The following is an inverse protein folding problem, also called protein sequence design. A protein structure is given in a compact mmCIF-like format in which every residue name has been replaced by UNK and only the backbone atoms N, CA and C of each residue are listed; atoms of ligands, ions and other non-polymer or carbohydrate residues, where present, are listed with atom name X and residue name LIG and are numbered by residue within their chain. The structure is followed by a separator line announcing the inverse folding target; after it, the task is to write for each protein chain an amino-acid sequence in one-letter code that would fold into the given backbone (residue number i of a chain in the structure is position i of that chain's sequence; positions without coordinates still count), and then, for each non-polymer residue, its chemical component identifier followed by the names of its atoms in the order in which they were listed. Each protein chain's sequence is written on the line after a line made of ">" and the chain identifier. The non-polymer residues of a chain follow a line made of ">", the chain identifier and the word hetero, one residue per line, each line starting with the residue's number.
data_IF_728518463043
#
_entry.id   IF_728518463043
#
_cell.length_a   1.000
_cell.length_b   1.000
_cell.length_c   1.000
_cell.angle_alpha   90.00
_cell.angle_beta   90.00
_cell.angle_gamma   90.00
#
_symmetry.space_group_name_H-M   'P 1'
#
loop_
_entity.id
_entity.type
_entity.pdbx_description
1 polymer ?
#
# COMPACT_ATOMS: atom_id res chain seq x y z
N UNK A 1 26.10 17.69 16.78
CA UNK A 1 24.88 16.54 16.41
C UNK A 1 25.71 15.54 16.59
N UNK A 2 25.32 14.22 17.98
CA UNK A 2 26.77 13.66 18.13
C UNK A 2 26.99 11.91 17.20
N UNK A 3 27.07 12.77 16.25
CA UNK A 3 28.45 11.10 15.35
C UNK A 3 28.46 10.23 15.60
N UNK A 4 29.23 10.04 16.75
CA UNK A 4 29.52 9.07 17.86
C UNK A 4 28.45 8.00 18.03
N UNK A 5 27.41 8.80 18.65
CA UNK A 5 25.93 7.97 18.80
C UNK A 5 26.01 6.99 17.40
N UNK A 6 25.42 8.03 16.15
CA UNK A 6 25.06 6.95 14.76
C UNK A 6 26.04 5.87 14.58
N UNK A 7 27.66 6.01 15.13
CA UNK A 7 28.37 4.81 14.22
C UNK A 7 28.74 4.22 14.96
N UNK A 8 28.18 3.81 16.50
CA UNK A 8 28.08 2.79 17.27
C UNK A 8 26.46 2.17 16.96
N UNK A 9 25.72 2.46 16.77
CA UNK A 9 24.43 2.07 16.49
C UNK A 9 24.78 1.06 15.08
N UNK A 10 25.34 2.37 13.87
CA UNK A 10 25.12 1.18 12.70
C UNK A 10 26.05 0.06 12.69
N UNK A 11 27.26 -0.02 13.45
CA UNK A 11 28.07 -1.18 13.41
C UNK A 11 27.85 -2.28 14.34
N UNK A 12 26.84 -1.85 15.87
CA UNK A 12 25.94 -2.71 16.09
C UNK A 12 24.97 -3.55 15.07
N UNK A 13 24.22 -2.47 14.35
CA UNK A 13 23.05 -3.26 13.35
C UNK A 13 23.76 -3.32 12.55
N UNK A 14 24.75 -3.48 11.77
CA UNK A 14 25.34 -3.90 10.94
C UNK A 14 25.89 -5.67 10.66
N UNK A 15 26.21 -5.85 12.17
CA UNK A 15 27.09 -7.09 12.73
C UNK A 15 25.64 -7.85 13.01
N UNK A 16 24.52 -7.50 13.50
CA UNK A 16 23.54 -8.08 13.59
C UNK A 16 23.31 -8.27 12.38
N UNK A 17 22.90 -7.84 11.12
CA UNK A 17 22.63 -7.96 9.81
C UNK A 17 23.27 -9.31 9.19
N UNK A 18 24.90 -9.13 9.77
CA UNK A 18 26.26 -9.73 9.24
C UNK A 18 25.62 -11.39 9.88
N UNK A 19 25.94 -11.27 11.02
CA UNK A 19 25.59 -12.62 11.84
C UNK A 19 24.19 -13.33 11.64
N UNK A 20 23.10 -13.13 11.26
CA UNK A 20 22.44 -13.28 10.84
C UNK A 20 21.72 -13.85 9.28
N UNK A 21 22.47 -13.21 8.59
CA UNK A 21 22.99 -13.74 7.17
C UNK A 21 23.81 -15.13 6.94
N UNK A 22 24.58 -14.70 7.98
CA UNK A 22 25.83 -16.15 8.29
C UNK A 22 24.89 -16.96 8.73
N UNK A 23 24.28 -17.07 9.62
CA UNK A 23 23.15 -17.84 10.16
C UNK A 23 22.24 -18.64 9.00
N UNK A 24 21.75 -17.86 8.36
CA UNK A 24 20.87 -18.23 6.92
C UNK A 24 21.45 -19.04 6.25
N UNK A 25 23.13 -18.99 6.91
CA UNK A 25 23.79 -20.09 5.47
C UNK A 25 24.65 -18.97 4.10
N UNK A 26 24.14 -17.89 4.10
CA UNK A 26 24.83 -17.26 3.05
C UNK A 26 26.83 -17.06 3.40
N UNK A 27 27.41 -16.92 2.42
CA UNK A 27 28.86 -16.84 2.53
C UNK A 27 29.43 -15.67 2.57
N UNK A 28 29.98 -15.27 3.07
CA UNK A 28 30.69 -14.34 3.64
C UNK A 28 31.20 -12.87 2.37
N UNK A 29 31.65 -14.10 1.33
CA UNK A 29 32.13 -12.91 0.53
C UNK A 29 30.55 -12.51 -0.07
N UNK A 30 29.71 -12.91 -0.08
CA UNK A 30 28.49 -12.85 -1.36
C UNK A 30 27.93 -11.48 -0.08
N UNK A 31 27.95 -11.54 1.21
CA UNK A 31 27.45 -10.77 1.98
C UNK A 31 28.44 -9.68 1.75
N UNK A 32 29.41 -9.68 1.87
CA UNK A 32 30.56 -8.34 1.56
C UNK A 32 30.00 -7.80 0.64
N UNK A 33 30.23 -8.59 -0.85
CA UNK A 33 29.40 -8.15 -1.89
C UNK A 33 28.05 -7.06 -2.13
N UNK A 34 27.28 -7.79 -1.03
CA UNK A 34 26.00 -7.11 -1.28
C UNK A 34 25.85 -5.41 -0.08
N UNK A 35 26.87 -5.98 0.69
CA UNK A 35 27.15 -4.56 1.62
C UNK A 35 27.43 -3.51 0.94
N UNK A 36 28.58 -3.83 -0.27
CA UNK A 36 29.28 -2.98 -0.87
C UNK A 36 27.96 -2.58 -1.85
N UNK A 37 27.30 -3.24 -2.66
CA UNK A 37 26.69 -2.68 -3.59
C UNK A 37 25.35 -1.66 -2.69
N UNK A 38 25.07 -1.62 -1.65
CA UNK A 38 24.13 -0.68 -0.64
C UNK A 38 25.02 0.36 -0.44
N UNK A 39 26.35 0.58 -0.54
CA UNK A 39 26.93 1.98 -0.67
C UNK A 39 27.81 1.77 0.66
N UNK A 40 27.97 0.91 1.53
CA UNK A 40 28.58 1.29 2.24
C UNK A 40 30.23 0.65 2.59
N UNK A 41 31.07 2.06 3.15
CA UNK A 41 31.95 1.98 3.00
C UNK A 41 33.07 0.82 3.49
N UNK A 42 33.88 0.56 2.14
CA UNK A 42 35.07 -0.82 2.44
C UNK A 42 35.31 -0.98 3.63
N UNK A 43 35.80 -0.01 4.50
CA UNK A 43 36.71 0.19 6.15
C UNK A 43 35.96 -0.24 6.73
N UNK A 44 34.60 0.19 6.59
CA UNK A 44 33.71 -0.45 7.82
C UNK A 44 33.08 -1.39 7.84
N UNK A 45 33.09 -2.63 6.55
CA UNK A 45 32.83 -3.57 6.09
C UNK A 45 33.86 -4.91 6.43
N UNK A 46 35.31 -4.11 6.41
CA UNK A 46 36.16 -4.63 7.09
C UNK A 46 36.68 -5.17 8.21
N UNK A 47 36.34 -4.18 9.02
CA UNK A 47 36.14 -3.49 10.15
C UNK A 47 35.16 -4.61 10.84
N UNK A 48 33.99 -4.93 10.55
CA UNK A 48 32.75 -5.67 10.92
C UNK A 48 33.01 -7.68 10.57
N UNK A 49 33.52 -7.76 9.74
CA UNK A 49 34.07 -8.82 9.23
C UNK A 49 35.42 -9.93 10.06
N UNK A 50 35.78 -8.73 10.54
CA UNK A 50 37.33 -9.08 11.28
C UNK A 50 37.10 -9.16 12.67
N UNK A 51 35.93 -8.17 13.14
CA UNK A 51 35.55 -8.40 14.76
C UNK A 51 34.47 -9.69 14.72
N UNK A 52 34.00 -10.29 13.80
CA UNK A 52 33.00 -10.83 13.67
C UNK A 52 33.23 -12.63 14.02
N UNK A 53 34.65 -13.07 13.02
CA UNK A 53 35.02 -14.45 13.15
C UNK A 53 33.88 -14.77 12.21
N UNK A 54 33.59 -14.65 11.27
CA UNK A 54 33.18 -15.42 10.58
C UNK A 54 33.58 -16.31 9.52
N UNK A 55 33.17 -17.93 9.42
CA UNK A 55 33.56 -18.77 8.77
C UNK A 55 33.63 -18.63 7.34
N UNK A 56 34.56 -18.38 6.50
CA UNK A 56 34.46 -18.64 4.89
C UNK A 56 33.21 -19.39 4.28
N UNK A 57 33.23 -20.69 4.87
CA UNK A 57 32.31 -21.38 4.54
C UNK A 57 30.82 -21.39 5.13
N UNK A 58 29.90 -21.16 4.20
CA UNK A 58 28.40 -21.40 5.02
C UNK A 58 28.21 -22.72 5.53
N UNK A 59 27.40 -23.07 6.42
CA UNK A 59 27.56 -23.93 7.20
C UNK A 59 26.12 -24.66 7.03
N UNK A 60 25.25 -24.15 6.38
CA UNK A 60 23.91 -24.42 5.71
C UNK A 60 23.66 -24.08 3.87
N UNK A 61 22.98 -24.43 3.68
CA UNK A 61 22.10 -23.72 2.40
C UNK A 61 21.20 -22.55 2.76
N UNK A 62 21.52 -21.71 2.13
CA UNK A 62 20.65 -20.37 2.54
C UNK A 62 19.12 -20.75 1.98
N UNK A 63 18.27 -20.80 3.60
CA UNK A 63 16.85 -21.01 3.41
C UNK A 63 16.26 -19.81 2.84
N UNK A 64 15.44 -19.98 2.02
CA UNK A 64 14.46 -19.25 1.47
C UNK A 64 13.31 -19.12 2.27
N UNK A 65 13.06 -18.13 2.89
CA UNK A 65 11.66 -17.69 3.84
C UNK A 65 10.75 -17.78 2.72
N UNK A 66 9.87 -18.90 2.94
CA UNK A 66 8.25 -18.76 2.49
C UNK A 66 8.09 -17.64 2.96
N UNK A 67 6.86 -17.34 1.92
CA UNK A 67 6.12 -15.87 2.20
C UNK A 67 4.86 -16.41 3.46
N UNK A 68 4.79 -17.67 4.04
CA UNK A 68 4.55 -17.93 4.86
C UNK A 68 4.61 -17.94 5.92
N UNK A 69 6.04 -17.64 5.91
CA UNK A 69 6.82 -17.51 7.26
C UNK A 69 6.97 -16.19 7.78
N UNK A 70 6.22 -15.24 7.19
CA UNK A 70 6.11 -13.65 7.16
C UNK A 70 4.72 -13.47 8.06
N UNK A 71 4.74 -12.66 9.13
CA UNK A 71 3.69 -12.31 9.65
C UNK A 71 2.26 -11.68 8.64
N UNK A 72 1.00 -11.76 8.89
CA UNK A 72 0.37 -11.26 8.11
C UNK A 72 0.15 -10.10 7.62
N UNK A 73 0.77 -9.12 8.12
CA UNK A 73 0.43 -7.40 7.98
C UNK A 73 1.97 -7.17 7.25
N UNK A 74 2.85 -7.66 8.15
CA UNK A 74 4.14 -7.42 7.06
C UNK A 74 4.53 -8.45 5.35
N UNK A 75 3.71 -9.79 5.19
CA UNK A 75 3.19 -10.33 3.88
C UNK A 75 2.55 -8.98 2.92
N UNK A 76 1.18 -8.64 3.76
CA UNK A 76 0.91 -7.72 2.84
C UNK A 76 1.62 -6.30 2.38
N UNK A 77 2.56 -5.63 3.37
CA UNK A 77 3.33 -4.74 3.30
C UNK A 77 4.18 -5.15 2.11
N UNK A 78 4.84 -5.85 2.14
CA UNK A 78 6.52 -6.46 1.44
C UNK A 78 5.28 -6.54 -0.13
N UNK A 79 4.06 -7.31 -0.28
CA UNK A 79 3.29 -7.64 -1.24
C UNK A 79 3.33 -6.19 -2.01
N UNK A 80 2.61 -5.05 -1.23
CA UNK A 80 2.11 -3.77 -1.56
C UNK A 80 3.33 -3.43 -2.08
N UNK A 81 5.19 -3.44 -1.57
CA UNK A 81 6.16 -2.63 -1.98
C UNK A 81 6.20 -3.13 -3.20
N UNK A 82 6.15 -4.84 -3.80
CA UNK A 82 6.35 -5.26 -4.32
C UNK A 82 5.39 -4.63 -5.67
N UNK A 83 3.91 -5.21 -5.67
CA UNK A 83 3.34 -4.20 -6.79
C UNK A 83 3.76 -3.06 -7.19
N UNK A 84 3.80 -1.96 -5.68
CA UNK A 84 4.40 -0.64 -6.78
C UNK A 84 5.59 -0.63 -7.76
N UNK A 85 6.90 -1.87 -7.44
CA UNK A 85 7.47 -1.79 -8.15
C UNK A 85 7.26 -2.03 -9.31
N UNK A 86 6.84 -3.38 -9.74
CA UNK A 86 6.56 -3.86 -10.39
C UNK A 86 5.49 -2.96 -11.66
N UNK A 87 4.72 -1.92 -11.17
CA UNK A 87 3.88 -1.03 -11.67
C UNK A 87 4.82 0.03 -12.32
N UNK A 88 5.75 0.11 -11.49
CA UNK A 88 6.84 1.75 -12.00
C UNK A 88 7.77 0.70 -13.22
N UNK A 89 8.10 -0.29 -13.27
CA UNK A 89 9.26 -0.91 -14.13
C UNK A 89 8.18 -1.33 -15.28
N UNK A 90 6.95 -1.35 -15.30
CA UNK A 90 6.12 -2.10 -16.58
C UNK A 90 5.84 -0.61 -17.29
N UNK A 91 5.64 0.66 -16.61
CA UNK A 91 5.37 1.97 -16.88
C UNK A 91 6.70 2.27 -17.99
N UNK A 92 8.00 1.42 -17.22
CA UNK A 92 9.22 2.18 -18.01
C UNK A 92 9.36 1.41 -19.54
N UNK A 93 8.42 0.32 -19.23
CA UNK A 93 8.44 -0.59 -20.71
C UNK A 93 9.15 -2.03 -20.40
N UNK A 94 9.33 -2.48 -19.78
CA UNK A 94 9.38 -3.87 -19.20
C UNK A 94 8.37 -4.80 -19.44
N UNK A 95 8.73 -5.64 -19.92
CA UNK A 95 7.34 -6.69 -19.78
C UNK A 95 7.27 -7.45 -17.86
N UNK A 96 5.67 -7.81 -17.86
CA UNK A 96 6.19 -8.41 -16.63
C UNK A 96 6.59 -10.26 -16.20
N UNK A 97 6.80 -10.48 -17.31
CA UNK A 97 7.63 -11.82 -17.36
C UNK A 97 9.14 -11.63 -17.19
N UNK A 98 9.62 -10.68 -17.65
CA UNK A 98 11.22 -9.95 -17.88
C UNK A 98 11.17 -9.75 -15.95
N UNK A 99 10.28 -8.87 -15.41
CA UNK A 99 10.14 -8.20 -14.09
C UNK A 99 10.41 -9.46 -13.46
N UNK A 100 9.19 -10.51 -13.63
CA UNK A 100 9.09 -11.75 -12.84
C UNK A 100 10.61 -12.36 -12.41
N UNK A 101 11.12 -12.74 -13.34
CA UNK A 101 12.53 -12.99 -13.51
C UNK A 101 13.24 -12.61 -13.30
N UNK A 102 13.61 -11.23 -12.83
CA UNK A 102 14.72 -10.53 -12.30
C UNK A 102 14.21 -10.42 -10.57
N UNK A 103 12.93 -10.04 -10.17
CA UNK A 103 12.85 -10.17 -8.73
C UNK A 103 13.10 -11.73 -8.38
N UNK A 104 12.94 -12.44 -8.70
CA UNK A 104 13.05 -14.16 -8.34
C UNK A 104 14.60 -14.18 -8.26
N UNK A 105 15.39 -14.27 -9.41
CA UNK A 105 16.79 -14.04 -8.90
C UNK A 105 17.61 -13.25 -8.59
N UNK A 106 16.90 -11.92 -8.07
CA UNK A 106 17.19 -11.45 -6.93
C UNK A 106 17.18 -11.99 -5.43
N UNK A 107 16.19 -13.02 -5.24
CA UNK A 107 15.62 -13.86 -4.08
C UNK A 107 14.19 -13.22 -3.45
N UNK A 108 13.53 -12.83 -4.54
CA UNK A 108 11.88 -12.61 -3.97
C UNK A 108 11.22 -14.19 -3.94
N UNK A 109 10.63 -14.71 -3.07
CA UNK A 109 9.50 -15.42 -3.07
C UNK A 109 8.87 -15.76 -4.53
N UNK A 110 8.97 -16.56 -5.29
CA UNK A 110 8.56 -16.80 -6.76
C UNK A 110 6.47 -16.50 -6.40
N UNK A 111 6.20 -17.21 -5.64
CA UNK A 111 5.07 -17.28 -4.71
C UNK A 111 4.18 -15.72 -4.53
N UNK A 112 4.96 -14.95 -3.81
CA UNK A 112 4.28 -14.13 -3.86
C UNK A 112 4.64 -12.82 -5.05
N UNK A 113 5.67 -12.60 -5.27
CA UNK A 113 5.73 -12.14 -6.74
C UNK A 113 4.65 -12.28 -7.93
N UNK A 114 4.17 -13.71 -8.11
CA UNK A 114 3.22 -14.22 -8.62
C UNK A 114 1.78 -13.89 -8.20
N UNK A 115 1.51 -13.53 -6.90
CA UNK A 115 0.44 -12.72 -6.28
C UNK A 115 0.20 -11.15 -6.78
N UNK A 116 1.37 -11.14 -6.70
CA UNK A 116 1.65 -9.52 -6.57
C UNK A 116 0.99 -9.24 -8.15
N UNK A 117 1.77 -10.10 -9.25
CA UNK A 117 1.45 -10.29 -11.05
C UNK A 117 0.13 -10.46 -11.09
N UNK A 118 -0.35 -10.97 -10.73
CA UNK A 118 -1.91 -11.40 -10.70
C UNK A 118 -2.77 -10.74 -10.38
N UNK A 119 -2.52 -9.90 -9.04
CA UNK A 119 -2.97 -8.67 -8.83
C UNK A 119 -3.13 -7.26 -9.86
N UNK A 120 -2.05 -7.09 -10.53
CA UNK A 120 -1.86 -6.31 -11.37
C UNK A 120 -2.82 -6.50 -12.63
N UNK A 121 -2.79 -7.66 -13.02
CA UNK A 121 -3.15 -8.25 -14.32
C UNK A 121 -4.58 -8.15 -13.95
N UNK A 122 -5.36 -8.27 -12.99
CA UNK A 122 -7.10 -8.31 -12.15
C UNK A 122 -6.81 -6.56 -12.32
N UNK A 123 -6.27 -5.73 -12.23
CA UNK A 123 -6.76 -4.50 -12.70
C UNK A 123 -7.35 -3.82 -11.03
N UNK A 124 -6.85 -4.78 -9.91
CA UNK A 124 -6.79 -4.69 -8.75
C UNK A 124 -5.49 -3.49 -7.87
N UNK A 125 -4.75 -3.37 -8.89
CA UNK A 125 -3.98 -2.04 -8.24
C UNK A 125 -4.56 -1.13 -7.90
N UNK A 126 -4.38 -1.33 -6.40
CA UNK A 126 -4.83 -0.31 -5.09
C UNK A 126 -3.13 0.72 -5.10
N UNK A 127 -2.61 1.64 -6.01
CA UNK A 127 -1.88 2.73 -5.93
C UNK A 127 -1.76 3.17 -4.53
N UNK A 128 -1.03 2.37 -4.02
CA UNK A 128 -1.31 3.10 -2.23
C UNK A 128 -0.66 4.77 -1.76
N UNK A 129 0.17 4.86 -2.97
CA UNK A 129 1.42 6.04 -2.75
C UNK A 129 0.45 7.07 -3.69
N UNK A 130 -0.59 6.75 -4.97
CA UNK A 130 -1.31 8.09 -5.31
C UNK A 130 -2.46 8.24 -4.55
N UNK A 131 -2.73 9.62 -3.73
CA UNK A 131 -3.98 10.65 -3.37
C UNK A 131 -4.21 10.08 -1.79
N UNK A 132 -3.34 11.11 -1.23
CA UNK A 132 -3.85 11.39 0.04
C UNK A 132 -5.30 11.83 -0.21
N UNK A 133 -6.38 11.48 -0.54
CA UNK A 133 -7.68 11.54 -1.17
C UNK A 133 -8.54 12.09 0.26
N UNK A 134 -9.17 12.85 0.56
CA UNK A 134 -9.75 13.19 2.59
C UNK A 134 -10.43 11.63 2.56
N UNK A 135 -10.50 11.28 3.75
CA UNK A 135 -11.67 10.30 3.96
C UNK A 135 -12.80 10.28 3.43
N UNK A 136 -13.43 9.38 2.17
CA UNK A 136 -14.53 9.47 1.82
C UNK A 136 -15.52 8.86 2.48
N UNK A 137 -16.61 9.27 3.02
CA UNK A 137 -17.65 8.21 3.55
C UNK A 137 -18.63 7.98 2.66
N UNK A 138 -20.03 7.12 2.89
CA UNK A 138 -21.03 6.53 2.08
C UNK A 138 -22.02 8.15 2.52
N UNK A 139 -22.16 8.73 0.88
CA UNK A 139 -22.73 9.62 0.96
C UNK A 139 -24.26 9.71 1.83
N UNK A 140 -24.66 8.72 1.85
CA UNK A 140 -26.26 8.29 3.07
C UNK A 140 -25.75 8.76 4.59
N UNK A 141 -24.71 8.32 5.07
CA UNK A 141 -23.91 9.25 6.13
C UNK A 141 -23.56 10.60 6.30
N UNK A 142 -22.78 10.68 5.50
CA UNK A 142 -22.50 12.24 5.46
C UNK A 142 -23.92 13.22 5.18
N UNK A 143 -25.22 12.97 4.36
CA UNK A 143 -26.55 13.51 3.94
C UNK A 143 -26.77 13.78 5.60
N UNK A 144 -26.54 12.52 6.39
CA UNK A 144 -27.38 12.23 7.12
C UNK A 144 -26.79 13.15 8.89
N UNK A 145 -25.55 13.05 9.08
CA UNK A 145 -24.84 13.64 9.59
C UNK A 145 -24.90 14.90 9.35
N UNK A 146 -25.36 15.83 8.86
CA UNK A 146 -25.31 16.91 8.17
C UNK A 146 -26.68 18.06 7.96
N UNK A 147 -27.49 17.08 7.88
CA UNK A 147 -28.74 17.25 8.73
C UNK A 147 -28.99 17.12 10.06
N UNK A 148 -28.06 16.45 10.60
CA UNK A 148 -28.64 16.10 11.85
C UNK A 148 -27.30 17.56 12.69
N UNK A 149 -27.13 18.06 12.18
CA UNK A 149 -26.07 18.68 12.51
C UNK A 149 -26.98 19.98 12.18
N UNK A 150 -27.30 20.28 11.15
CA UNK A 150 -28.18 21.36 11.00
C UNK A 150 -29.58 21.82 11.44
N UNK A 151 -30.32 20.35 12.14
CA UNK A 151 -31.17 20.41 13.07
C UNK A 151 -30.51 21.13 14.42
N UNK A 152 -30.01 20.32 14.80
CA UNK A 152 -29.54 21.07 16.20
C UNK A 152 -28.50 22.48 16.18
N UNK A 153 -28.11 22.99 15.08
CA UNK A 153 -28.34 24.02 14.88
C UNK A 153 -29.16 25.22 15.36
N UNK A 154 -30.57 24.49 14.50
CA UNK A 154 -31.58 25.50 14.83
C UNK A 154 -31.80 25.52 16.13
N UNK A 155 -32.20 24.12 16.73
CA UNK A 155 -32.56 24.02 18.20
C UNK A 155 -31.51 25.15 19.30
N UNK A 156 -30.55 24.72 18.81
CA UNK A 156 -29.34 26.13 19.28
C UNK A 156 -29.75 27.58 19.22
N UNK A 157 -29.87 27.77 18.19
CA UNK A 157 -30.68 28.97 17.46
C UNK A 157 -32.08 29.34 18.62
N UNK A 158 -33.04 28.26 18.72
CA UNK A 158 -33.99 28.14 19.20
C UNK A 158 -34.21 28.62 21.10
N UNK A 159 -33.17 27.81 21.27
CA UNK A 159 -32.71 28.53 22.46
C UNK A 159 -31.76 29.24 22.79
N UNK A 160 -31.07 29.91 21.92
CA UNK A 160 -30.21 31.10 22.37
C UNK A 160 -31.26 32.38 22.12
N UNK A 161 -31.93 32.51 21.27
CA UNK A 161 -32.66 33.67 20.62
C UNK A 161 -34.61 33.74 21.64
N UNK A 162 -34.61 32.78 22.72
CA UNK A 162 -35.90 32.53 23.31
C UNK A 162 -37.15 32.13 22.58
N UNK A 163 -36.89 31.79 21.43
CA UNK A 163 -37.95 32.25 20.47
C UNK A 163 -38.37 30.39 19.99
N UNK A 164 -39.20 30.29 19.97
CA UNK A 164 -40.17 28.72 19.62
C UNK A 164 -39.42 28.14 18.27
N UNK A 165 -39.23 27.03 18.27
CA UNK A 165 -38.75 26.62 17.07
C UNK A 165 -39.69 26.32 15.86
N UNK A 166 -41.37 26.58 16.09
CA UNK A 166 -41.95 26.46 15.29
C UNK A 166 -41.99 28.34 14.42
N UNK A 167 -41.09 28.98 15.01
CA UNK A 167 -40.88 30.14 14.40
C UNK A 167 -39.99 30.38 13.64
N UNK A 168 -38.63 29.46 14.19
CA UNK A 168 -37.45 29.74 13.38
C UNK A 168 -37.75 28.78 12.26
N UNK A 169 -38.23 27.65 12.20
CA UNK A 169 -38.17 26.37 11.45
C UNK A 169 -38.84 26.60 9.91
N UNK A 170 -39.73 27.65 9.59
CA UNK A 170 -40.23 28.03 7.98
C UNK A 170 -39.30 29.13 7.89
N UNK A 171 -38.29 30.03 8.59
CA UNK A 171 -37.12 30.58 8.13
C UNK A 171 -36.31 30.01 7.88
N UNK A 172 -36.13 28.69 7.65
CA UNK A 172 -34.54 28.23 7.58
C UNK A 172 -35.09 27.00 6.75
N UNK A 173 -36.73 27.14 6.24
CA UNK A 173 -36.82 26.21 5.01
C UNK A 173 -36.54 25.93 3.60
N UNK A 174 -35.77 27.85 3.22
CA UNK A 174 -34.99 27.24 2.12
C UNK A 174 -33.70 26.54 2.01
N UNK A 175 -33.12 26.72 3.45
CA UNK A 175 -31.98 25.86 3.48
C UNK A 175 -32.19 24.08 3.24
N UNK A 176 -33.21 23.60 3.81
CA UNK A 176 -33.41 22.58 3.63
C UNK A 176 -34.01 21.90 1.91
N UNK A 177 -34.65 22.84 1.34
CA UNK A 177 -35.25 22.89 0.17
C UNK A 177 -34.32 23.03 -0.86
N UNK A 178 -32.70 23.41 -0.74
CA UNK A 178 -31.70 23.69 -1.54
C UNK A 178 -31.02 22.51 -1.63
N UNK A 179 -30.87 22.11 -0.04
CA UNK A 179 -30.16 20.76 0.48
C UNK A 179 -30.55 19.72 -0.37
N UNK A 180 -31.99 19.38 -0.08
CA UNK A 180 -32.65 18.16 -0.69
C UNK A 180 -32.06 18.46 -2.29
N UNK A 181 -32.45 19.35 -3.03
CA UNK A 181 -32.55 19.83 -4.07
C UNK A 181 -30.89 19.20 -4.94
N UNK A 182 -29.53 20.07 -3.88
CA UNK A 182 -28.54 19.86 -4.76
C UNK A 182 -28.02 18.55 -3.77
N UNK A 183 -28.42 17.75 -2.98
CA UNK A 183 -28.28 16.31 -2.78
C UNK A 183 -28.93 15.76 -4.27
N UNK A 184 -29.85 15.60 -4.59
CA UNK A 184 -30.76 14.60 -5.62
C UNK A 184 -29.90 15.26 -6.84
N UNK A 185 -29.59 16.68 -7.17
CA UNK A 185 -28.34 16.89 -8.50
C UNK A 185 -27.17 16.13 -8.04
N UNK A 186 -27.05 15.95 -6.69
CA UNK A 186 -25.45 15.36 -6.62
C UNK A 186 -25.22 13.66 -6.83
N UNK A 187 -26.42 13.00 -6.94
CA UNK A 187 -26.37 11.54 -6.98
C UNK A 187 -26.38 11.48 -8.95
N UNK A 188 -27.33 12.63 -9.96
CA UNK A 188 -26.74 12.55 -10.99
C UNK A 188 -26.00 13.45 -12.23
N UNK A 189 -25.05 14.10 -10.83
CA UNK A 189 -24.48 15.13 -11.99
C UNK A 189 -22.97 14.20 -11.92
N UNK A 190 -22.73 13.54 -13.17
CA UNK A 190 -20.97 12.72 -13.09
C UNK A 190 -20.11 13.44 -13.25
N UNK A 191 -19.86 14.59 -13.77
CA UNK A 191 -18.33 15.36 -13.71
C UNK A 191 -17.89 16.43 -12.83
N UNK A 192 -16.99 16.25 -12.37
CA UNK A 192 -16.29 16.45 -11.02
C UNK A 192 -16.23 17.61 -11.30
N UNK A 193 -16.19 18.89 -12.39
CA UNK A 193 -15.78 20.16 -12.25
C UNK A 193 -17.37 20.95 -11.91
N UNK A 194 -18.83 20.03 -12.36
CA UNK A 194 -19.72 20.49 -12.37
C UNK A 194 -20.31 20.27 -10.46
N UNK A 195 -20.04 19.20 -10.03
CA UNK A 195 -19.75 18.48 -8.75
C UNK A 195 -19.19 19.68 -7.72
N UNK A 196 -18.19 20.72 -7.99
CA UNK A 196 -17.40 21.76 -7.03
C UNK A 196 -18.63 22.64 -7.46
N UNK A 197 -18.95 23.23 -8.00
CA UNK A 197 -20.02 24.38 -8.55
C UNK A 197 -21.55 24.14 -7.57
N UNK A 198 -22.08 22.64 -6.78
CA UNK A 198 -23.06 22.58 -6.59
C UNK A 198 -23.18 23.63 -4.98
N UNK A 199 -22.10 23.46 -4.56
CA UNK A 199 -22.45 24.64 -3.02
C UNK A 199 -22.91 25.59 -3.86
N UNK A 200 -22.67 26.36 -4.79
CA UNK A 200 -22.78 27.87 -5.56
C UNK A 200 -24.26 27.97 -5.61
N UNK A 201 -24.45 26.36 -6.26
CA UNK A 201 -25.93 26.33 -6.92
C UNK A 201 -27.32 26.07 -5.43
N UNK A 202 -26.22 25.69 -4.94
CA UNK A 202 -27.54 25.96 -3.44
C UNK A 202 -27.48 27.33 -3.11
N UNK A 203 -27.02 28.13 -3.06
CA UNK A 203 -26.81 29.22 -2.20
C UNK A 203 -27.64 30.10 -3.35
N UNK A 204 -27.52 29.77 -4.69
CA UNK A 204 -28.54 30.44 -5.51
C UNK A 204 -30.08 30.07 -5.31
N UNK A 205 -30.47 28.66 -5.02
CA UNK A 205 -31.74 28.40 -4.87
C UNK A 205 -31.92 28.59 -3.19
N UNK A 206 -31.09 28.50 -2.42
CA UNK A 206 -31.77 28.92 -1.51
C UNK A 206 -32.00 30.57 -1.20
N UNK A 207 -31.23 31.62 -2.18
CA UNK A 207 -31.91 32.68 -2.00
C UNK A 207 -33.27 33.05 -2.60
N UNK A 208 -33.14 32.72 -4.30
CA UNK A 208 -34.33 32.35 -4.48
C UNK A 208 -35.51 32.41 -3.79
N UNK A 209 -35.35 31.12 -3.11
CA UNK A 209 -36.91 30.04 -2.50
C UNK A 209 -37.04 31.26 -0.79
N UNK A 210 -35.79 31.72 -0.83
CA UNK A 210 -36.11 32.94 0.37
C UNK A 210 -36.84 34.30 -0.13
N UNK A 211 -36.35 34.87 -0.71
CA UNK A 211 -36.81 36.08 -1.57
C UNK A 211 -38.35 35.61 -1.78
N UNK A 212 -38.59 34.63 -2.83
CA UNK A 212 -40.01 33.83 -3.86
C UNK A 212 -41.16 34.16 -2.09
N UNK A 213 -40.26 33.17 -0.92
CA UNK A 213 -40.99 32.30 0.38
C UNK A 213 -41.58 34.16 0.92
N UNK A 214 -40.81 34.93 1.23
CA UNK A 214 -41.05 36.51 1.46
C UNK A 214 -42.24 36.81 0.93
N UNK A 215 -41.72 36.90 -0.62
CA UNK A 215 -42.90 37.72 -1.85
C UNK A 215 -44.18 36.90 -1.77
N UNK A 216 -44.08 35.72 -1.56
CA UNK A 216 -45.49 34.62 -1.31
C UNK A 216 -46.30 34.74 0.39
N UNK A 217 -45.53 35.44 1.23
CA UNK A 217 -46.31 35.66 2.06
C UNK A 217 -46.27 34.35 3.54
N UNK A 218 -45.38 33.31 2.66
CA UNK A 218 -44.70 32.19 3.61
C UNK A 218 -43.83 32.48 4.53
N UNK A 219 -43.00 33.32 4.36
CA UNK A 219 -42.11 33.67 5.36
C UNK A 219 -42.67 34.86 5.54
N UNK A 220 -42.34 35.03 7.25
CA UNK A 220 -43.16 36.01 7.51
C UNK A 220 -41.90 37.40 7.50
N UNK A 221 -42.49 38.32 7.23
CA UNK A 221 -41.49 39.92 7.46
C UNK A 221 -40.95 40.51 8.32
N UNK A 222 -40.14 39.74 9.28
CA UNK A 222 -39.43 39.76 10.71
C UNK A 222 -38.49 40.79 10.40
N UNK A 223 -37.96 42.15 11.42
CA UNK A 223 -37.05 42.38 11.33
C UNK A 223 -35.48 41.43 11.68
N UNK A 224 -34.48 41.47 10.67
CA UNK A 224 -33.40 40.94 10.54
C UNK A 224 -33.63 39.71 9.44
N UNK A 225 -35.02 40.01 8.42
CA UNK A 225 -34.88 39.21 7.43
C UNK A 225 -33.29 39.08 6.47
N UNK A 226 -32.86 40.14 6.53
CA UNK A 226 -31.40 39.51 5.68
C UNK A 226 -30.18 38.98 6.14
N UNK A 227 -29.96 39.06 7.90
CA UNK A 227 -28.99 38.23 8.80
C UNK A 227 -29.71 36.57 8.44
N UNK A 228 -31.18 36.63 8.62
CA UNK A 228 -31.99 35.34 8.13
C UNK A 228 -31.08 35.01 6.91
N UNK A 229 -31.55 35.65 6.01
CA UNK A 229 -30.78 35.62 4.69
C UNK A 229 -29.55 34.56 4.37
N UNK A 230 -28.37 35.64 4.78
CA UNK A 230 -27.49 35.65 5.10
C UNK A 230 -26.83 34.15 5.51
N UNK A 231 -27.63 34.17 6.94
CA UNK A 231 -27.51 32.77 7.87
C UNK A 231 -27.95 31.31 6.70
N UNK A 232 -29.07 31.30 5.77
CA UNK A 232 -29.21 30.20 5.32
C UNK A 232 -28.38 29.53 4.38
N UNK A 233 -27.89 30.88 3.87
CA UNK A 233 -26.97 30.91 2.24
C UNK A 233 -25.70 30.00 2.77
N UNK A 234 -25.58 30.60 4.00
CA UNK A 234 -23.70 30.52 4.71
C UNK A 234 -23.51 29.14 4.93
N UNK A 235 -24.87 28.13 5.60
CA UNK A 235 -25.39 27.19 6.11
C UNK A 235 -25.64 26.19 4.90
N UNK A 236 -25.80 26.72 3.77
CA UNK A 236 -26.06 25.64 2.52
C UNK A 236 -25.06 25.36 2.07
N UNK A 237 -24.16 26.82 1.75
CA UNK A 237 -22.68 26.33 1.24
C UNK A 237 -22.15 25.45 1.79
N UNK A 238 -21.79 25.66 3.34
CA UNK A 238 -21.22 24.68 4.12
C UNK A 238 -21.77 23.46 4.34
N UNK A 239 -23.27 23.20 4.23
CA UNK A 239 -23.72 21.88 4.41
C UNK A 239 -23.56 21.04 2.99
N UNK A 240 -23.47 22.02 1.78
CA UNK A 240 -23.67 20.91 0.52
C UNK A 240 -22.25 20.86 0.17
N UNK A 241 -21.00 21.98 1.04
CA UNK A 241 -19.73 21.73 0.57
C UNK A 241 -19.35 20.47 0.96
N UNK A 242 -19.57 20.38 2.58
CA UNK A 242 -19.42 19.16 3.34
C UNK A 242 -19.71 17.44 2.74
N UNK A 243 -20.99 17.73 1.82
CA UNK A 243 -21.34 16.85 0.98
C UNK A 243 -20.67 16.45 0.03
N UNK A 244 -20.70 17.33 -0.67
CA UNK A 244 -19.14 17.29 -1.91
C UNK A 244 -17.96 17.22 -1.80
N UNK A 245 -17.21 17.23 -0.41
CA UNK A 245 -15.96 17.08 -0.60
C UNK A 245 -16.08 15.79 0.39
N UNK A 246 -16.72 15.50 1.05
CA UNK A 246 -16.37 14.15 2.12
C UNK A 246 -17.55 12.82 1.45
N UNK A 247 -18.25 13.49 0.75
CA UNK A 247 -19.05 11.79 -0.04
C UNK A 247 -18.75 11.32 -1.05
N UNK A 248 -18.23 10.08 -0.94
CA UNK A 248 -18.23 9.24 -1.60
C UNK A 248 -19.23 8.99 -2.78
N UNK A 249 -19.14 9.71 -3.91
CA UNK A 249 -19.94 9.20 -4.76
C UNK A 249 -20.14 7.20 -5.34
N UNK A 250 -21.38 7.26 -4.89
CA UNK A 250 -21.65 5.57 -5.15
C UNK A 250 -21.20 4.94 -6.36
N UNK A 251 -20.60 3.34 -6.24
CA UNK A 251 -19.28 3.17 -7.15
C UNK A 251 -18.87 4.07 -8.18
N UNK A 252 -17.82 4.85 -7.81
CA UNK A 252 -16.65 4.95 -8.63
C UNK A 252 -15.93 3.75 -8.40
N UNK A 253 -16.20 2.49 -8.93
CA UNK A 253 -15.65 1.63 -9.57
C UNK A 253 -14.65 2.20 -10.19
N UNK A 254 -13.13 1.87 -9.69
CA UNK A 254 -11.72 2.75 -10.35
C UNK A 254 -11.72 1.65 -11.34
N UNK A 255 -12.15 1.98 -12.60
CA UNK A 255 -11.85 1.78 -13.45
C UNK A 255 -10.90 2.58 -13.83
N UNK A 256 -9.26 1.83 -13.88
CA UNK A 256 -8.27 2.87 -14.64
C UNK A 256 -8.95 1.80 -15.95
N UNK A 257 -8.96 2.24 -16.76
CA UNK A 257 -9.30 2.69 -18.10
C UNK A 257 -7.41 1.96 -18.71
N UNK A 258 -7.13 1.18 -17.90
CA UNK A 258 -5.94 1.06 -19.04
C UNK A 258 -6.09 0.36 -20.34
N UNK A 259 -5.38 1.04 -20.95
CA UNK A 259 -5.61 1.98 -22.28
C UNK A 259 -5.09 0.12 -23.60
N UNK A 260 -4.54 -0.71 -22.32
CA UNK A 260 -4.06 -1.87 -23.12
C UNK A 260 -5.25 -2.33 -23.94
N UNK A 261 -6.66 -2.59 -23.08
CA UNK A 261 -7.61 -3.58 -24.21
C UNK A 261 -7.68 -3.16 -25.40
N UNK A 262 -7.53 -1.80 -25.79
CA UNK A 262 -7.11 -1.66 -27.29
C UNK A 262 -5.79 -2.02 -28.02
N UNK A 263 -5.01 -1.94 -27.46
CA UNK A 263 -3.21 -2.21 -27.48
C UNK A 263 -3.35 -3.51 -27.49
N UNK A 264 -3.42 -4.56 -26.42
CA UNK A 264 -3.31 -5.88 -26.55
C UNK A 264 -4.08 -6.48 -27.41
N UNK A 265 -5.53 -6.12 -28.00
CA UNK A 265 -6.08 -6.07 -29.20
C UNK A 265 -5.41 -6.08 -30.46
N UNK A 266 -4.86 -5.13 -30.80
CA UNK A 266 -3.65 -4.72 -32.09
C UNK A 266 -2.45 -5.80 -31.66
N UNK A 267 -2.21 -5.18 -30.47
CA UNK A 267 -0.78 -6.69 -30.36
C UNK A 267 -1.32 -8.11 -30.61
N UNK A 268 -2.20 -8.50 -30.28
CA UNK A 268 -2.37 -9.80 -30.50
C UNK A 268 -3.04 -10.44 -32.40
N UNK A 269 -3.96 -8.82 -32.68
CA UNK A 269 -3.54 -8.63 -34.34
C UNK A 269 -2.71 -8.83 -35.29
N UNK A 270 -1.61 -8.02 -34.67
CA UNK A 270 -0.49 -7.83 -35.26
C UNK A 270 0.94 -9.20 -35.57
N UNK A 271 0.22 -9.95 -34.20
CA UNK A 271 0.95 -11.59 -33.45
C UNK A 271 0.76 -12.17 -34.88
N UNK A 272 -0.75 -12.21 -34.78
CA UNK A 272 -1.44 -13.55 -35.91
C UNK A 272 -1.15 -13.20 -37.42
N UNK A 273 -0.89 -11.55 -37.68
CA UNK A 273 -0.76 -11.43 -38.90
C UNK A 273 0.74 -11.53 -39.18
N UNK A 274 1.64 -11.62 -38.41
CA UNK A 274 3.28 -12.26 -38.57
C UNK A 274 3.11 -13.89 -38.53
N UNK A 275 2.55 -14.36 -38.31
CA UNK A 275 2.79 -15.94 -37.65
C UNK A 275 2.07 -16.34 -38.97
N UNK A 276 0.90 -15.82 -40.12
CA UNK A 276 0.32 -16.04 -41.39
C UNK A 276 0.86 -15.55 -42.55
N UNK A 277 2.18 -14.49 -42.27
CA UNK A 277 3.14 -14.45 -43.08
C UNK A 277 4.08 -15.37 -42.96
N UNK A 278 4.62 -15.95 -42.47
CA UNK A 278 5.95 -16.72 -41.99
C UNK A 278 5.12 -18.20 -42.77
N UNK A 279 4.80 -18.26 -43.83
CA UNK A 279 4.28 -19.58 -44.29
C UNK A 279 6.45 -19.93 -44.67
N UNK A 280 6.93 -20.59 -43.82
CA UNK A 280 7.74 -21.42 -43.41
C UNK A 280 8.14 -22.35 -44.83
N UNK A 281 8.94 -22.86 -45.74
CA UNK A 281 9.25 -23.34 -47.30
C UNK A 281 9.17 -25.01 -46.01
N UNK A 282 8.52 -25.89 -46.59
CA UNK A 282 8.33 -27.15 -46.24
C UNK A 282 9.86 -27.42 -46.83
N UNK A 283 10.78 -27.84 -45.81
CA UNK A 283 12.12 -28.06 -46.57
C UNK A 283 11.79 -30.04 -46.30
N UNK A 284 12.33 -30.85 -47.01
CA UNK A 284 12.22 -32.05 -47.48
C UNK A 284 13.30 -32.63 -46.82
N UNK A 285 13.48 -33.48 -45.85
CA UNK A 285 13.93 -35.16 -45.90
C UNK A 285 15.04 -35.08 -44.63
N UNK A 286 14.45 -36.43 -44.19
CA UNK A 286 14.81 -36.33 -42.70
C UNK A 286 16.20 -37.12 -42.48
N UNK A 287 17.59 -36.52 -42.05
CA UNK A 287 18.45 -37.40 -41.63
C UNK A 287 18.64 -38.34 -40.34
N UNK A 288 19.55 -38.98 -40.57
CA UNK A 288 19.27 -40.48 -40.00
C UNK A 288 19.44 -40.21 -38.53
N UNK A 289 19.05 -41.02 -37.82
CA UNK A 289 19.37 -41.46 -36.10
C UNK A 289 21.01 -41.92 -35.99
N UNK A 290 21.61 -41.26 -35.84
CA UNK A 290 22.58 -41.62 -35.06
C UNK A 290 22.43 -41.62 -33.84
N UNK A 291 22.78 -42.76 -32.49
CA UNK A 291 23.02 -43.07 -31.30
C UNK A 291 24.08 -41.77 -30.62
N UNK A 292 23.60 -40.95 -29.88
CA UNK A 292 24.49 -40.03 -28.84
C UNK A 292 24.96 -40.49 -28.26
N UNK A 293 26.06 -40.63 -28.49
CA UNK A 293 27.42 -41.01 -27.10
C UNK A 293 27.53 -40.06 -26.13
N UNK A 294 27.49 -40.03 -24.63
CA UNK A 294 27.63 -38.92 -23.56
C UNK A 294 29.52 -39.42 -24.05
N UNK A 295 30.30 -38.10 -23.96
CA UNK A 295 31.55 -38.26 -23.67
C UNK A 295 32.09 -38.70 -21.96
N UNK A 296 32.81 -39.80 -22.38
CA UNK A 296 33.42 -40.40 -20.53
C UNK A 296 33.85 -38.96 -20.05
N UNK A 297 33.78 -38.60 -18.86
CA UNK A 297 33.93 -38.13 -17.56
C UNK A 297 35.70 -38.59 -17.18
N UNK A 298 36.69 -37.96 -17.63
CA UNK A 298 38.31 -38.42 -17.17
C UNK A 298 38.34 -38.02 -15.52
N UNK A 299 38.29 -38.90 -14.95
CA UNK A 299 38.52 -39.34 -13.81
C UNK A 299 39.95 -39.04 -13.77
N UNK A 300 40.48 -37.59 -13.64
CA UNK A 300 41.92 -37.23 -13.11
C UNK A 300 42.05 -36.05 -12.33
N UNK A 301 41.60 -36.23 -10.86
CA UNK A 301 42.25 -35.10 -10.26
C UNK A 301 41.98 -35.48 -8.73
N UNK A 302 42.07 -36.69 -8.25
CA UNK A 302 41.48 -37.52 -7.34
C UNK A 302 42.53 -37.80 -6.48
N UNK A 303 43.93 -37.56 -6.96
CA UNK A 303 45.38 -38.03 -5.73
C UNK A 303 46.24 -37.04 -6.20
N UNK A 304 46.48 -36.34 -4.58
CA UNK A 304 47.19 -35.09 -4.27
C UNK A 304 45.95 -34.23 -2.99
N UNK A 305 45.84 -34.51 -2.11
CA UNK A 305 47.07 -34.61 -0.89
C UNK A 305 46.37 -35.67 0.51
N UNK A 306 47.00 -36.62 0.62
CA UNK A 306 47.07 -37.71 1.41
C UNK A 306 48.35 -38.42 1.48
N UNK A 307 49.24 -37.58 2.65
CA UNK A 307 50.39 -37.51 3.38
C UNK A 307 50.87 -36.09 4.27
N UNK A 308 50.08 -35.85 5.87
CA UNK A 308 50.83 -35.46 6.47
C UNK A 308 49.87 -35.43 7.70
N UNK A 309 49.95 -36.59 8.04
CA UNK A 309 51.16 -36.45 9.64
C UNK A 309 49.87 -36.06 10.94
N UNK A 310 49.70 -37.10 11.82
CA UNK A 310 49.44 -37.35 13.24
C UNK A 310 50.00 -36.67 13.79
N UNK A 311 48.98 -35.69 14.62
CA UNK A 311 49.68 -35.11 16.32
C UNK A 311 48.44 -35.30 17.33
N UNK A 312 49.01 -35.82 18.21
CA UNK A 312 47.82 -36.48 19.56
C UNK A 312 47.05 -35.87 20.00
N UNK A 313 45.79 -36.50 20.73
CA UNK A 313 45.32 -35.81 21.85
C UNK A 313 45.34 -35.12 22.86
N UNK A 314 45.21 -34.16 23.41
CA UNK A 314 45.05 -33.40 24.87
C UNK A 314 43.42 -33.86 25.08
N UNK A 315 43.93 -34.84 26.53
CA UNK A 315 42.63 -35.27 27.07
C UNK A 315 42.51 -33.37 27.93
N UNK A 316 41.43 -33.12 28.19
CA UNK A 316 41.21 -32.22 29.44
C UNK A 316 39.70 -32.21 29.85
N UNK A 317 39.88 -32.78 31.47
CA UNK A 317 39.10 -33.20 32.06
C UNK A 317 38.30 -31.74 32.43
N UNK A 318 36.86 -31.80 32.76
CA UNK A 318 36.56 -30.86 33.71
C UNK A 318 36.08 -30.69 34.84
N UNK A 319 35.76 -29.56 35.35
CA UNK A 319 35.18 -29.59 36.72
C UNK A 319 33.79 -28.60 36.51
N UNK A 320 32.68 -29.45 37.35
CA UNK A 320 31.70 -29.36 37.83
C UNK A 320 30.79 -28.04 38.67
N UNK A 321 29.99 -27.40 38.43
CA UNK A 321 28.85 -26.70 39.13
C UNK A 321 29.17 -25.64 39.56
N UNK A 322 28.25 -24.51 39.14
CA UNK A 322 28.05 -23.80 40.21
C UNK A 322 26.17 -23.16 39.39
N UNK A 323 25.02 -24.00 40.02
CA UNK A 323 23.90 -23.12 40.46
C UNK A 323 23.90 -21.92 40.60
N UNK A 324 22.63 -21.10 39.94
CA UNK A 324 21.47 -20.35 40.66
C UNK A 324 20.86 -19.44 39.29
N UNK A 325 19.61 -19.72 39.53
CA UNK A 325 18.70 -18.88 39.00
C UNK A 325 18.39 -17.88 39.78
N UNK A 326 17.58 -17.11 39.34
CA UNK A 326 16.39 -17.32 39.83
C UNK A 326 15.23 -16.45 38.86
N UNK A 327 14.48 -17.19 38.51
CA UNK A 327 12.78 -16.37 37.88
C UNK A 327 12.48 -15.23 38.65
N UNK A 328 11.85 -14.51 37.77
CA UNK A 328 10.47 -13.63 37.93
C UNK A 328 10.20 -12.78 36.82
N UNK A 329 8.81 -12.17 36.67
CA UNK A 329 7.71 -12.39 37.16
C UNK A 329 6.61 -12.63 35.57
N UNK A 330 5.73 -12.76 35.74
CA UNK A 330 4.11 -12.75 35.17
C UNK A 330 3.46 -11.68 35.74
N UNK A 331 3.30 -10.39 35.36
CA UNK A 331 1.96 -9.70 35.91
C UNK A 331 1.01 -9.59 34.65
N UNK A 332 0.11 -10.33 35.78
CA UNK A 332 -1.32 -10.17 34.91
C UNK A 332 -2.14 -8.73 35.49
N UNK A 333 -2.56 -7.79 34.65
CA UNK A 333 -3.44 -7.02 35.02
C UNK A 333 -4.93 -6.81 34.66
N UNK A 334 -5.87 -7.08 35.14
CA UNK A 334 -6.92 -7.27 34.90
C UNK A 334 -7.45 -5.46 35.41
N UNK A 335 -7.86 -5.23 34.82
CA UNK A 335 -8.66 -3.76 34.76
C UNK A 335 -10.07 -4.07 34.75
N UNK A 336 -11.21 -4.56 35.35
CA UNK A 336 -12.31 -4.05 35.61
C UNK A 336 -12.97 -3.01 36.33
N UNK A 337 -13.93 -2.47 34.86
CA UNK A 337 -14.35 -1.25 35.23
C UNK A 337 -15.76 -1.66 35.25
N UNK A 338 -16.62 -1.75 36.38
CA UNK A 338 -17.75 -1.75 36.97
C UNK A 338 -18.71 -0.58 36.04
N UNK A 339 -19.97 -1.04 36.11
CA UNK A 339 -20.97 -0.50 35.61
C UNK A 339 -21.43 0.93 36.48
N UNK A 340 -21.52 1.66 35.99
CA UNK A 340 -22.73 3.41 36.04
C UNK A 340 -23.23 3.84 34.79
#
# INVERSE_FOLDING_TARGET
>A
MDTISDDTYMKTHLSEYILFQADQGYAAIDIKKALQRFGYKKRLIKELFQHLNISTSPKTKPRMYSSNDLDTELRIYVQSLLIDYIVKEHKVGYTLDAIKKALVNFGHDPHLVDEAIQIISQGKVMDYRAESEPLKFPYAIVASLTLFFSFAFLVFLSISTDTSIFKILPNFLPLFISFVLINLAFIYVSNRKTIAALPLFGVIITVVSFIGGIQYGILGKAPGSDVLLILNAVLTFISTGLVCAFSKKGKEEIVVKIKDKKEAKKHKEEEKIVEEKIKVPKLIEPAPKEPYHPPKQNNSMLHYIRHEIDKPKKVYNSPSDVSHLPQKHKRKERLKIKDI
#
